data_IF_632749596232
#
_entry.id   IF_632749596232
#
_cell.length_a   1.000
_cell.length_b   1.000
_cell.length_c   1.000
_cell.angle_alpha   90.00
_cell.angle_beta   90.00
_cell.angle_gamma   90.00
#
_symmetry.space_group_name_H-M   'P 1'
#
loop_
_entity.id
_entity.type
_entity.pdbx_description
1 polymer ?
#
# COMPACT_ATOMS: atom_id res chain seq x y z
N UNK A 1 35.89 2.82 9.76
CA UNK A 1 34.90 3.88 8.98
C UNK A 1 34.28 2.73 8.44
N UNK A 2 33.09 2.35 9.06
CA UNK A 2 32.10 1.53 7.97
C UNK A 2 31.36 2.18 7.32
N UNK A 3 30.93 2.13 5.80
CA UNK A 3 30.25 2.83 4.97
C UNK A 3 28.77 1.89 4.98
N UNK A 4 27.90 3.05 4.71
CA UNK A 4 26.24 2.46 4.50
C UNK A 4 25.97 1.65 3.92
N UNK A 5 26.83 0.60 3.35
CA UNK A 5 26.47 -0.37 2.09
C UNK A 5 25.50 -1.74 2.55
N UNK A 6 25.16 -1.50 3.52
CA UNK A 6 24.44 -2.82 4.51
C UNK A 6 23.02 -3.56 4.06
N UNK A 7 22.14 -2.55 3.83
CA UNK A 7 21.19 -2.85 3.84
C UNK A 7 20.44 -2.77 2.44
N UNK A 8 20.27 -1.86 1.53
CA UNK A 8 20.05 -1.87 -0.23
C UNK A 8 20.80 -3.19 -0.83
N UNK A 9 22.00 -3.46 -0.36
CA UNK A 9 22.43 -4.86 -0.82
C UNK A 9 21.84 -5.47 -0.66
N UNK A 10 21.14 -5.92 0.49
CA UNK A 10 20.41 -6.68 0.94
C UNK A 10 18.92 -7.05 0.29
N UNK A 11 18.10 -6.17 -0.02
CA UNK A 11 17.03 -6.13 -0.83
C UNK A 11 16.80 -6.25 -2.23
N UNK A 12 18.11 -5.43 -2.87
CA UNK A 12 18.33 -5.83 -4.08
C UNK A 12 18.73 -7.54 -4.92
N UNK A 13 19.34 -8.12 -4.11
CA UNK A 13 19.92 -9.10 -4.25
C UNK A 13 18.94 -10.24 -3.43
N UNK A 14 17.93 -9.72 -2.90
CA UNK A 14 16.82 -10.81 -2.85
C UNK A 14 15.42 -10.44 -3.95
N UNK A 15 15.44 -9.13 -4.36
CA UNK A 15 14.77 -8.59 -5.71
C UNK A 15 14.90 -9.64 -7.03
N UNK A 16 16.09 -9.64 -7.15
CA UNK A 16 17.22 -10.27 -8.51
C UNK A 16 16.54 -11.78 -8.25
N UNK A 17 17.16 -12.44 -7.12
CA UNK A 17 16.60 -13.51 -6.63
C UNK A 17 15.49 -14.19 -6.97
N UNK A 18 14.56 -13.21 -6.24
CA UNK A 18 13.17 -14.02 -6.44
C UNK A 18 12.65 -13.67 -8.12
N UNK A 19 13.21 -12.27 -8.82
CA UNK A 19 13.35 -12.40 -10.23
C UNK A 19 13.88 -14.12 -11.02
N UNK A 20 15.04 -13.76 -10.69
CA UNK A 20 15.66 -15.49 -11.26
C UNK A 20 14.65 -16.40 -11.19
N UNK A 21 14.57 -16.63 -9.94
CA UNK A 21 13.64 -18.15 -9.61
C UNK A 21 12.38 -17.83 -10.25
N UNK A 22 12.16 -16.76 -10.73
CA UNK A 22 10.18 -16.81 -11.10
C UNK A 22 10.84 -17.03 -12.67
N UNK A 23 11.51 -16.32 -13.02
CA UNK A 23 11.71 -16.98 -14.66
C UNK A 23 12.21 -17.99 -14.66
N UNK A 24 13.11 -18.75 -14.43
CA UNK A 24 13.80 -20.34 -14.14
C UNK A 24 11.80 -20.98 -14.26
N UNK A 25 11.39 -20.85 -13.32
CA UNK A 25 10.16 -21.41 -12.86
C UNK A 25 9.19 -21.17 -14.31
N UNK A 26 9.08 -20.25 -14.51
CA UNK A 26 8.24 -19.80 -15.88
C UNK A 26 8.80 -20.42 -17.24
N UNK A 27 10.12 -20.41 -17.31
CA UNK A 27 10.51 -21.09 -18.90
C UNK A 27 10.44 -22.68 -18.34
N UNK A 28 10.45 -23.27 -17.11
CA UNK A 28 10.34 -24.45 -16.91
C UNK A 28 8.71 -25.44 -17.21
N UNK A 29 8.07 -24.43 -16.68
CA UNK A 29 6.56 -24.63 -17.50
C UNK A 29 6.78 -24.68 -18.54
N UNK A 30 7.15 -23.49 -19.50
CA UNK A 30 6.96 -22.79 -20.64
C UNK A 30 7.23 -24.02 -21.61
N UNK A 31 8.68 -24.57 -21.27
CA UNK A 31 9.07 -25.67 -21.91
C UNK A 31 8.41 -27.11 -22.55
N UNK A 32 7.13 -27.27 -21.38
CA UNK A 32 6.12 -28.15 -21.85
C UNK A 32 5.19 -27.61 -22.94
N UNK A 33 4.88 -28.91 -24.13
CA UNK A 33 4.25 -28.60 -25.09
C UNK A 33 2.26 -28.00 -24.97
N UNK A 34 1.99 -28.95 -23.74
CA UNK A 34 0.84 -29.28 -23.06
C UNK A 34 0.39 -28.67 -22.05
N UNK A 35 -0.24 -27.15 -22.10
CA UNK A 35 -0.44 -27.06 -20.61
C UNK A 35 -2.18 -26.84 -20.35
N UNK A 36 -2.55 -27.22 -19.75
CA UNK A 36 -4.00 -27.36 -18.92
C UNK A 36 -4.35 -25.68 -18.10
N UNK A 37 -5.83 -25.41 -18.33
CA UNK A 37 -5.61 -24.28 -17.91
C UNK A 37 -5.53 -23.62 -16.90
N UNK A 38 -5.49 -24.51 -15.85
CA UNK A 38 -4.36 -24.01 -14.56
C UNK A 38 -3.33 -23.75 -14.43
N UNK A 39 -2.41 -24.27 -15.25
CA UNK A 39 -0.58 -24.03 -15.93
C UNK A 39 -0.74 -23.00 -16.72
N UNK A 40 -1.67 -22.70 -17.79
CA UNK A 40 -2.07 -21.21 -18.49
C UNK A 40 -2.12 -19.92 -17.30
N UNK A 41 -3.01 -20.31 -16.27
CA UNK A 41 -3.07 -19.39 -15.28
C UNK A 41 -1.86 -19.46 -14.36
N UNK A 42 -1.41 -20.35 -14.01
CA UNK A 42 0.39 -20.23 -13.77
C UNK A 42 1.24 -19.30 -14.36
N UNK A 43 1.68 -19.63 -15.33
CA UNK A 43 2.03 -18.95 -16.28
C UNK A 43 1.86 -17.31 -16.56
N UNK A 44 0.66 -16.89 -16.35
CA UNK A 44 -0.14 -15.57 -16.60
C UNK A 44 0.75 -14.72 -15.30
N UNK A 45 0.12 -15.66 -13.95
CA UNK A 45 0.56 -15.32 -12.81
C UNK A 45 2.48 -15.27 -12.20
N UNK A 46 3.21 -15.79 -13.12
CA UNK A 46 4.43 -15.64 -12.98
C UNK A 46 4.87 -14.80 -13.81
N UNK A 47 4.26 -14.46 -14.95
CA UNK A 47 5.08 -13.63 -15.72
C UNK A 47 4.49 -12.06 -15.25
N UNK A 48 3.28 -11.59 -14.36
CA UNK A 48 2.77 -10.77 -13.34
C UNK A 48 3.44 -10.58 -12.43
N UNK A 49 4.05 -11.75 -11.95
CA UNK A 49 4.73 -11.52 -10.62
C UNK A 49 6.66 -10.72 -11.28
N UNK A 50 7.03 -11.43 -12.11
CA UNK A 50 8.23 -10.92 -12.54
C UNK A 50 7.68 -9.63 -12.92
N UNK A 51 6.54 -9.13 -13.15
CA UNK A 51 6.53 -7.32 -13.87
C UNK A 51 6.18 -6.51 -12.91
N UNK A 52 6.03 -7.20 -12.08
CA UNK A 52 6.19 -6.10 -10.45
C UNK A 52 7.75 -6.78 -9.67
N UNK A 53 8.65 -7.29 -9.97
CA UNK A 53 9.93 -6.78 -9.44
C UNK A 53 10.66 -6.42 -10.19
N UNK A 54 10.11 -6.29 -11.65
CA UNK A 54 11.28 -5.71 -12.57
C UNK A 54 11.74 -3.71 -11.86
N UNK A 55 10.28 -3.37 -11.88
CA UNK A 55 9.87 -1.80 -11.18
C UNK A 55 11.19 -1.56 -9.38
N UNK A 56 10.32 -3.06 -9.15
CA UNK A 56 11.52 -3.28 -7.13
C UNK A 56 12.63 -3.04 -7.58
N UNK A 57 13.59 -3.51 -8.38
CA UNK A 57 14.89 -3.92 -8.05
C UNK A 57 15.41 -2.28 -9.03
N UNK A 58 14.68 -1.52 -10.02
CA UNK A 58 14.85 0.10 -10.07
C UNK A 58 14.63 0.66 -9.36
N UNK A 59 13.33 0.76 -8.48
CA UNK A 59 13.04 1.57 -7.26
C UNK A 59 13.96 1.60 -6.13
N UNK A 60 14.92 0.52 -5.84
CA UNK A 60 16.39 0.22 -4.96
C UNK A 60 17.31 0.94 -5.51
N UNK A 61 17.35 0.37 -6.95
CA UNK A 61 18.59 0.69 -7.26
C UNK A 61 18.57 2.49 -7.25
N UNK A 62 17.53 3.52 -7.50
CA UNK A 62 17.62 4.54 -8.08
C UNK A 62 17.09 5.51 -7.11
N UNK A 63 16.71 4.90 -5.76
CA UNK A 63 16.43 5.74 -4.68
C UNK A 63 16.84 5.40 -3.52
N UNK A 64 17.16 6.20 -2.51
CA UNK A 64 17.99 5.66 -1.28
C UNK A 64 17.30 6.07 -0.15
N UNK A 65 16.28 6.43 -0.20
CA UNK A 65 14.84 7.11 0.28
C UNK A 65 13.92 6.23 0.84
N UNK A 66 13.59 5.11 0.26
CA UNK A 66 12.49 4.04 0.53
C UNK A 66 13.33 3.17 1.32
N UNK A 67 12.94 2.91 2.67
CA UNK A 67 12.89 1.74 3.30
C UNK A 67 11.54 0.85 3.22
N UNK A 68 12.79 0.05 2.15
CA UNK A 68 11.69 -1.65 1.74
C UNK A 68 12.46 -2.78 2.31
N UNK A 69 12.84 -2.43 3.48
CA UNK A 69 13.51 -3.53 4.31
C UNK A 69 12.59 -4.31 5.09
N UNK A 70 10.98 -4.06 4.94
CA UNK A 70 10.13 -5.45 5.35
C UNK A 70 9.44 -6.38 4.03
N UNK A 71 9.99 -6.32 3.07
CA UNK A 71 9.95 -7.06 1.80
C UNK A 71 11.16 -8.18 2.11
N UNK A 72 12.19 -7.96 2.84
CA UNK A 72 13.27 -9.37 2.86
C UNK A 72 12.74 -10.54 3.05
N UNK A 73 11.58 -10.89 4.01
CA UNK A 73 11.06 -12.35 4.34
C UNK A 73 10.32 -12.54 2.73
N UNK A 74 9.60 -11.41 2.24
CA UNK A 74 8.35 -11.85 1.50
C UNK A 74 9.34 -12.66 -0.07
N UNK A 75 10.09 -11.45 0.24
CA UNK A 75 11.47 -11.64 -1.13
C UNK A 75 12.07 -13.04 -1.40
N UNK A 76 12.33 -13.03 -0.57
CA UNK A 76 13.74 -14.71 0.05
C UNK A 76 12.76 -15.89 0.16
N UNK A 77 11.01 -15.80 0.27
CA UNK A 77 10.21 -16.93 0.50
C UNK A 77 9.36 -17.23 -0.96
N UNK A 78 9.41 -15.99 -1.50
CA UNK A 78 8.70 -15.84 -3.00
C UNK A 78 9.49 -16.63 -3.84
N UNK A 79 10.91 -16.50 -3.83
CA UNK A 79 12.07 -16.89 -4.65
C UNK A 79 12.22 -18.33 -4.49
N UNK A 80 12.45 -18.67 -2.84
CA UNK A 80 12.40 -20.49 -2.17
C UNK A 80 11.46 -20.95 -2.84
N UNK A 81 10.10 -20.44 -2.86
CA UNK A 81 8.82 -21.15 -3.31
C UNK A 81 9.29 -21.56 -4.59
N UNK A 82 8.95 -20.20 -5.45
CA UNK A 82 9.38 -20.77 -6.77
C UNK A 82 10.55 -21.74 -7.28
N UNK A 83 11.37 -21.66 -6.45
CA UNK A 83 12.81 -22.72 -6.95
C UNK A 83 12.30 -23.81 -6.47
N UNK A 84 11.80 -24.12 -5.48
CA UNK A 84 11.36 -25.22 -4.66
C UNK A 84 10.28 -25.86 -5.90
N UNK A 85 9.18 -25.24 -5.99
CA UNK A 85 7.69 -25.43 -7.19
C UNK A 85 8.62 -26.37 -8.30
N UNK A 86 9.57 -25.25 -9.15
CA UNK A 86 10.70 -25.59 -10.17
C UNK A 86 11.15 -27.36 -9.97
N UNK A 87 11.71 -27.46 -8.78
CA UNK A 87 12.23 -28.98 -8.72
C UNK A 87 11.40 -30.15 -8.46
N UNK A 88 10.47 -29.79 -7.72
CA UNK A 88 9.01 -30.74 -7.76
C UNK A 88 8.69 -30.86 -9.34
N UNK A 89 8.45 -29.85 -10.36
CA UNK A 89 8.11 -30.23 -11.70
C UNK A 89 9.08 -31.12 -12.44
N UNK A 90 10.45 -30.34 -12.48
CA UNK A 90 11.79 -31.44 -12.35
C UNK A 90 11.91 -32.76 -11.97
N UNK A 91 11.71 -33.22 -10.65
CA UNK A 91 11.60 -34.46 -10.15
C UNK A 91 10.69 -34.93 -10.46
N UNK A 92 9.22 -34.50 -11.09
CA UNK A 92 8.11 -35.02 -11.58
C UNK A 92 8.64 -35.88 -13.12
N UNK A 93 9.34 -34.69 -13.76
CA UNK A 93 9.74 -34.84 -15.00
C UNK A 93 10.78 -36.33 -15.30
N UNK A 94 11.36 -36.09 -14.38
CA UNK A 94 12.27 -37.31 -15.06
C UNK A 94 12.12 -38.70 -14.52
N UNK A 95 10.96 -39.04 -13.67
CA UNK A 95 10.26 -40.15 -13.61
C UNK A 95 9.66 -40.74 -14.83
N UNK A 96 9.24 -40.01 -16.14
CA UNK A 96 8.57 -40.36 -16.95
C UNK A 96 9.67 -40.38 -17.88
N UNK A 97 9.41 -41.87 -18.66
CA UNK A 97 10.61 -42.15 -19.59
C UNK A 97 10.86 -41.81 -21.23
N UNK A 98 9.67 -40.84 -21.46
CA UNK A 98 9.39 -40.31 -22.72
C UNK A 98 9.62 -38.83 -22.90
N UNK A 99 9.98 -38.54 -23.88
CA UNK A 99 10.39 -36.98 -24.60
C UNK A 99 9.83 -36.18 -23.71
N UNK A 100 10.29 -34.88 -23.31
CA UNK A 100 9.93 -33.70 -22.21
C UNK A 100 8.73 -33.35 -22.59
N UNK A 101 8.59 -33.44 -23.88
CA UNK A 101 7.23 -32.74 -24.66
C UNK A 101 6.06 -32.74 -24.12
N UNK A 102 5.47 -33.72 -23.31
CA UNK A 102 4.37 -34.20 -22.44
C UNK A 102 4.13 -34.55 -21.03
N UNK A 103 4.15 -33.22 -20.01
CA UNK A 103 3.70 -33.93 -18.94
C UNK A 103 2.56 -33.89 -18.42
N UNK A 104 1.79 -35.30 -18.32
CA UNK A 104 1.13 -35.84 -18.15
C UNK A 104 -0.18 -35.78 -16.94
N UNK A 105 1.06 -35.72 -16.17
CA UNK A 105 0.88 -36.10 -14.54
C UNK A 105 0.60 -34.14 -13.78
N UNK A 106 0.07 -33.16 -14.80
CA UNK A 106 -0.03 -32.24 -13.87
C UNK A 106 -0.67 -32.17 -12.97
N UNK A 107 -1.94 -33.21 -12.80
CA UNK A 107 -2.65 -33.63 -11.93
C UNK A 107 -2.41 -34.05 -10.14
N UNK A 108 -1.26 -34.94 -11.10
CA UNK A 108 -0.34 -34.99 -9.33
C UNK A 108 0.57 -34.06 -9.00
N UNK A 109 0.99 -33.32 -9.47
CA UNK A 109 1.92 -32.00 -8.93
C UNK A 109 1.28 -31.27 -7.69
N UNK A 110 2.00 -31.56 -6.28
CA UNK A 110 1.79 -30.75 -5.41
C UNK A 110 3.05 -30.18 -4.76
N UNK A 111 2.38 -29.45 -4.25
CA UNK A 111 3.65 -28.38 -3.11
C UNK A 111 2.54 -27.81 -1.88
N UNK A 112 3.86 -28.85 -0.66
CA UNK A 112 2.75 -28.46 0.49
C UNK A 112 1.47 -29.24 0.75
N UNK A 113 1.22 -30.24 -0.11
CA UNK A 113 -0.08 -30.88 -0.29
C UNK A 113 -1.16 -29.77 -1.01
N UNK A 114 -0.63 -28.69 -1.60
CA UNK A 114 -1.63 -28.13 -2.38
C UNK A 114 -1.42 -28.41 -3.96
N UNK A 115 -2.11 -28.33 -4.46
CA UNK A 115 -2.54 -28.02 -6.09
C UNK A 115 -1.58 -26.94 -6.94
N UNK A 116 -1.67 -27.05 -8.33
CA UNK A 116 -1.01 -25.72 -8.87
C UNK A 116 -2.00 -24.62 -8.66
N UNK A 117 -3.39 -24.46 -8.58
CA UNK A 117 -4.25 -23.75 -8.08
C UNK A 117 -4.01 -22.95 -6.98
N UNK A 118 -3.75 -23.69 -5.66
CA UNK A 118 -3.15 -23.50 -3.78
C UNK A 118 -1.29 -22.83 -4.54
N UNK A 119 -0.73 -23.00 -5.24
CA UNK A 119 0.93 -22.83 -5.78
C UNK A 119 0.67 -20.95 -6.49
N UNK A 120 -0.63 -21.32 -7.17
CA UNK A 120 -0.67 -19.94 -8.02
C UNK A 120 -1.31 -18.97 -7.18
N UNK A 121 -2.13 -18.90 -6.00
CA UNK A 121 -2.70 -18.46 -5.38
C UNK A 121 -2.01 -18.31 -4.11
N UNK A 122 -0.72 -18.32 -3.75
CA UNK A 122 0.92 -18.55 -3.34
C UNK A 122 1.24 -17.14 -3.77
N UNK A 123 1.47 -17.46 -4.72
CA UNK A 123 2.41 -16.32 -5.36
C UNK A 123 1.91 -15.20 -5.46
N UNK A 124 0.07 -15.30 -6.14
CA UNK A 124 -0.57 -13.99 -6.22
C UNK A 124 -0.63 -12.75 -4.79
N UNK A 125 -0.62 -14.01 -3.49
CA UNK A 125 -0.19 -13.13 -2.15
C UNK A 125 1.08 -12.48 -2.31
N UNK A 126 2.12 -13.04 -2.86
CA UNK A 126 3.33 -12.49 -2.68
C UNK A 126 3.42 -11.76 -3.68
N UNK A 127 2.78 -11.33 -4.68
CA UNK A 127 2.98 -10.14 -5.73
C UNK A 127 1.88 -9.23 -5.15
N UNK A 128 0.86 -9.74 -4.56
CA UNK A 128 0.17 -8.22 -3.84
C UNK A 128 0.42 -7.55 -2.69
N UNK A 129 0.85 -7.99 -2.12
CA UNK A 129 2.41 -7.62 -0.85
C UNK A 129 3.62 -6.65 -1.66
N UNK A 130 4.28 -7.67 -2.45
CA UNK A 130 5.35 -6.64 -3.33
C UNK A 130 4.67 -5.18 -3.95
N UNK A 131 3.86 -5.27 -4.91
CA UNK A 131 2.75 -4.44 -5.49
C UNK A 131 2.47 -3.32 -4.55
N UNK A 132 1.64 -3.86 -2.90
CA UNK A 132 1.22 -3.09 -2.38
C UNK A 132 2.46 -2.07 -1.54
N UNK A 133 3.79 -2.99 -1.17
CA UNK A 133 4.79 -1.87 -0.16
C UNK A 133 5.38 -1.41 -1.10
N UNK A 134 5.24 -1.62 -2.81
CA UNK A 134 5.67 -0.47 -3.88
C UNK A 134 4.99 0.92 -3.99
N UNK A 135 3.69 0.51 -4.18
CA UNK A 135 2.72 1.54 -4.19
C UNK A 135 2.82 2.58 -3.01
N UNK A 136 2.85 1.92 -1.63
CA UNK A 136 2.98 2.43 -0.48
C UNK A 136 4.03 3.48 -0.31
N UNK A 137 5.55 3.37 -0.91
CA UNK A 137 6.74 4.21 -1.08
C UNK A 137 6.40 5.19 -2.25
N UNK A 138 5.79 4.77 -3.40
CA UNK A 138 5.37 5.89 -4.33
C UNK A 138 4.52 6.80 -3.95
N UNK A 139 3.29 6.59 -2.53
CA UNK A 139 2.63 7.62 -2.43
C UNK A 139 3.00 8.56 -1.40
N UNK A 140 4.91 8.10 -0.86
CA UNK A 140 5.07 8.70 -0.25
C UNK A 140 6.25 9.98 -0.75
N UNK A 141 5.98 9.84 -2.01
CA UNK A 141 7.05 10.15 -2.96
C UNK A 141 6.19 11.01 -4.06
N UNK A 142 4.81 11.06 -4.71
CA UNK A 142 4.21 11.59 -5.77
C UNK A 142 2.97 11.65 -5.64
N UNK A 143 2.60 12.67 -6.02
CA UNK A 143 1.01 12.97 -6.26
C UNK A 143 0.21 12.41 -6.93
N UNK A 144 -0.50 10.97 -6.24
CA UNK A 144 -1.11 10.24 -6.80
C UNK A 144 -2.61 10.85 -6.78
N UNK A 145 -3.22 10.34 -7.98
CA UNK A 145 -4.98 9.90 -8.63
C UNK A 145 -6.11 9.68 -7.30
N UNK A 146 -7.03 10.88 -7.78
CA UNK A 146 -7.92 9.99 -6.32
C UNK A 146 -8.44 8.84 -7.09
N UNK A 147 -8.63 7.97 -8.26
CA UNK A 147 -9.00 6.85 -8.17
C UNK A 147 -8.22 5.84 -8.35
N UNK A 148 -7.00 6.16 -8.45
CA UNK A 148 -5.91 4.84 -7.79
C UNK A 148 -5.58 4.54 -6.78
N UNK A 149 -6.17 5.43 -5.90
CA UNK A 149 -6.25 5.55 -3.99
C UNK A 149 -7.42 4.37 -3.95
N UNK A 150 -8.86 4.60 -4.34
CA UNK A 150 -9.94 3.88 -4.29
C UNK A 150 -9.29 2.47 -4.77
N UNK A 151 -8.99 2.29 -5.58
CA UNK A 151 -8.08 0.75 -6.40
C UNK A 151 -7.46 0.39 -4.92
N UNK A 152 -6.00 1.25 -5.17
CA UNK A 152 -5.30 0.60 -3.85
C UNK A 152 -6.09 -0.14 -2.42
N UNK A 153 -6.79 1.00 -1.60
CA UNK A 153 -7.64 0.76 -0.98
C UNK A 153 -8.09 -1.20 -1.32
N UNK A 154 -8.60 -0.94 -2.03
CA UNK A 154 -9.49 -2.57 -2.58
C UNK A 154 -8.07 -3.69 -2.71
N UNK A 155 -7.21 -3.27 -3.39
CA UNK A 155 -6.05 -4.24 -3.48
C UNK A 155 -5.50 -4.51 -2.43
N UNK A 156 -5.64 -3.73 -0.73
CA UNK A 156 -4.58 -3.75 0.43
C UNK A 156 -5.97 -4.76 0.97
N UNK A 157 -7.10 -4.25 0.71
CA UNK A 157 -8.42 -5.37 1.24
C UNK A 157 -8.27 -6.69 0.85
N UNK A 158 -8.85 -6.98 -0.64
CA UNK A 158 -8.51 -8.19 -1.14
C UNK A 158 -7.13 -9.19 -0.59
N UNK A 159 -6.01 -8.15 -0.54
CA UNK A 159 -4.73 -8.87 -0.27
C UNK A 159 -4.75 -9.77 1.52
N UNK A 160 -4.87 -8.84 2.17
CA UNK A 160 -5.39 -9.07 3.75
C UNK A 160 -6.18 -10.56 3.84
N UNK A 161 -7.62 -10.34 3.23
CA UNK A 161 -8.33 -11.24 3.24
C UNK A 161 -7.64 -12.35 2.71
N UNK A 162 -7.47 -12.38 1.35
CA UNK A 162 -6.34 -13.83 0.78
C UNK A 162 -5.14 -14.20 1.75
N UNK A 163 -4.59 -13.27 2.30
CA UNK A 163 -3.33 -13.77 3.78
C UNK A 163 -3.83 -14.55 4.74
N UNK A 164 -4.75 -14.06 5.52
CA UNK A 164 -6.08 -14.46 6.68
C UNK A 164 -6.34 -15.75 6.25
N UNK A 165 -6.95 -16.17 4.79
CA UNK A 165 -7.43 -17.21 4.64
C UNK A 165 -6.49 -18.66 4.18
N UNK A 166 -5.41 -17.56 3.63
CA UNK A 166 -3.59 -18.98 3.52
C UNK A 166 -3.32 -19.36 4.91
N UNK A 167 -3.20 -18.24 5.64
CA UNK A 167 -2.98 -18.56 7.82
C UNK A 167 -4.34 -19.66 7.66
N UNK A 168 -5.40 -19.62 7.86
CA UNK A 168 -5.95 -20.23 7.80
C UNK A 168 -5.77 -22.13 7.25
N UNK A 169 -5.73 -21.69 5.94
CA UNK A 169 -5.21 -22.99 4.96
C UNK A 169 -3.92 -24.09 5.87
N UNK A 170 -2.86 -22.91 6.32
CA UNK A 170 -1.64 -23.44 6.79
C UNK A 170 -2.07 -24.53 8.28
N UNK A 171 -3.06 -23.64 8.70
CA UNK A 171 -3.38 -24.21 10.28
C UNK A 171 -4.48 -25.48 9.64
N UNK A 172 -5.17 -25.42 8.98
CA UNK A 172 -5.82 -26.66 8.97
C UNK A 172 -4.81 -27.99 8.18
N UNK A 173 -3.79 -27.95 7.28
CA UNK A 173 -2.24 -28.39 7.35
C UNK A 173 -1.68 -28.92 8.45
N UNK A 174 -0.99 -27.70 8.76
CA UNK A 174 -0.31 -28.37 10.58
C UNK A 174 -1.71 -28.79 11.56
N UNK A 175 -2.93 -28.96 11.10
CA UNK A 175 -3.65 -30.00 11.61
C UNK A 175 -3.31 -31.15 11.97
N UNK A 176 -3.94 -31.38 10.45
CA UNK A 176 -3.83 -32.85 9.43
C UNK A 176 -2.65 -33.53 9.82
N UNK A 177 -1.15 -32.93 9.76
CA UNK A 177 -0.29 -33.78 10.03
C UNK A 177 -0.04 -33.81 11.83
N UNK A 178 -0.68 -32.93 12.23
CA UNK A 178 -0.44 -33.75 14.07
C UNK A 178 -1.88 -34.87 14.19
N UNK A 179 -2.89 -34.56 13.84
CA UNK A 179 -3.69 -35.66 13.61
C UNK A 179 -3.43 -37.23 13.20
N UNK A 180 -2.53 -37.12 11.96
CA UNK A 180 -1.59 -38.10 11.18
C UNK A 180 -0.66 -38.52 12.26
N UNK A 181 -0.07 -38.00 12.70
CA UNK A 181 1.03 -38.42 13.84
C UNK A 181 0.23 -38.81 14.85
N UNK A 182 -0.73 -38.65 15.26
CA UNK A 182 -1.47 -38.65 16.78
C UNK A 182 -1.72 -40.42 16.46
N UNK A 183 -1.72 -40.90 15.16
CA UNK A 183 -1.44 -42.64 14.73
C UNK A 183 -0.48 -43.45 15.03
N UNK A 184 0.10 -42.77 15.09
CA UNK A 184 1.99 -43.25 15.70
C UNK A 184 2.07 -43.17 17.35
N UNK A 185 1.30 -42.50 18.17
CA UNK A 185 1.87 -42.05 19.60
C UNK A 185 1.09 -41.56 20.29
N UNK A 186 -0.06 -41.87 21.10
CA UNK A 186 -0.51 -41.37 21.90
C UNK A 186 -0.44 -40.54 23.11
N UNK A 187 0.37 -40.60 23.76
CA UNK A 187 1.18 -39.08 24.55
C UNK A 187 1.41 -38.30 23.74
N UNK A 188 2.15 -38.50 22.57
CA UNK A 188 2.87 -36.98 21.55
C UNK A 188 1.59 -36.15 20.69
N UNK A 189 1.10 -36.94 20.46
CA UNK A 189 -0.75 -36.97 20.16
C UNK A 189 -1.09 -35.74 21.11
N UNK A 190 -1.41 -35.88 22.51
CA UNK A 190 -1.63 -35.00 23.42
C UNK A 190 -1.25 -33.83 23.39
N UNK A 191 0.31 -34.15 23.67
CA UNK A 191 0.67 -32.84 23.82
C UNK A 191 1.12 -31.62 22.34
N UNK A 192 1.10 -32.52 21.49
CA UNK A 192 1.28 -31.45 20.07
C UNK A 192 -0.17 -30.64 19.80
N UNK A 193 -1.60 -31.37 20.70
CA UNK A 193 -2.52 -30.96 20.54
C UNK A 193 -2.97 -29.79 21.44
N UNK A 194 -2.10 -29.75 22.69
CA UNK A 194 -2.15 -28.90 23.63
C UNK A 194 -1.30 -27.38 22.91
N UNK A 195 -0.35 -27.80 22.19
CA UNK A 195 0.78 -26.97 21.56
C UNK A 195 -0.52 -26.10 20.65
N UNK A 196 -0.98 -26.99 19.82
CA UNK A 196 -1.90 -26.02 18.77
C UNK A 196 -2.74 -25.35 19.20
N UNK A 197 -3.63 -25.49 20.60
CA UNK A 197 -4.89 -24.84 21.31
C UNK A 197 -4.07 -23.90 21.90
N UNK A 198 -3.10 -23.72 22.62
CA UNK A 198 -1.99 -22.59 22.95
C UNK A 198 -1.94 -21.54 21.86
N UNK A 199 -1.01 -22.24 20.82
CA UNK A 199 -1.06 -21.21 19.74
C UNK A 199 -2.15 -20.89 19.08
N UNK A 200 -3.67 -21.03 19.19
CA UNK A 200 -4.31 -20.37 18.38
C UNK A 200 -5.07 -19.60 19.62
N UNK A 201 -5.02 -19.89 21.29
CA UNK A 201 -5.29 -18.89 21.93
C UNK A 201 -4.64 -17.73 22.07
N UNK A 202 -3.03 -17.74 21.64
CA UNK A 202 -2.07 -16.88 21.57
C UNK A 202 -2.42 -15.68 20.50
N UNK A 203 -2.90 -16.49 19.71
CA UNK A 203 -3.28 -15.76 18.24
C UNK A 203 -4.57 -14.60 18.56
N UNK A 204 -5.61 -15.26 19.50
CA UNK A 204 -6.54 -14.64 19.77
C UNK A 204 -6.38 -13.46 20.64
N UNK A 205 -5.51 -13.53 21.62
CA UNK A 205 -4.54 -13.03 22.59
C UNK A 205 -4.01 -11.84 22.14
N UNK A 206 -3.29 -11.65 20.63
CA UNK A 206 -3.46 -10.47 19.88
C UNK A 206 -3.65 -10.09 19.26
N UNK A 207 -4.75 -10.23 18.52
CA UNK A 207 -6.16 -9.62 18.26
C UNK A 207 -7.06 -8.85 19.10
N UNK A 208 -7.00 -9.23 20.33
CA UNK A 208 -8.21 -8.67 21.71
C UNK A 208 -6.54 -7.04 21.65
N UNK A 209 -5.42 -7.58 21.57
CA UNK A 209 -4.70 -6.45 21.96
C UNK A 209 -4.36 -5.31 21.04
N UNK A 210 -4.88 -5.44 19.48
CA UNK A 210 -4.95 -4.88 18.78
C UNK A 210 -6.28 -4.07 18.52
N UNK A 211 -7.60 -4.69 18.95
CA UNK A 211 -8.60 -4.17 18.67
C UNK A 211 -8.42 -3.36 19.95
N UNK A 212 -7.79 -3.69 21.11
CA UNK A 212 -7.97 -2.41 22.42
C UNK A 212 -7.14 -1.57 21.86
N UNK A 213 -6.18 -1.50 21.24
CA UNK A 213 -4.98 -0.56 20.55
C UNK A 213 -5.88 0.51 19.93
N UNK A 214 -6.97 0.03 19.50
CA UNK A 214 -7.27 1.03 18.01
C UNK A 214 -8.99 1.37 18.84
N UNK A 215 -9.44 0.80 19.80
CA UNK A 215 -10.21 1.54 20.62
C UNK A 215 -9.42 2.51 21.60
N UNK A 216 -8.07 2.53 22.01
CA UNK A 216 -7.66 3.40 22.82
C UNK A 216 -7.49 4.88 21.70
N UNK A 217 -7.13 4.60 20.56
CA UNK A 217 -6.66 5.77 19.21
C UNK A 217 -8.51 6.44 19.33
N UNK A 218 -9.09 5.52 19.11
CA UNK A 218 -11.01 6.60 18.76
C UNK A 218 -10.91 7.25 20.16
N UNK A 219 -10.46 6.95 21.41
CA UNK A 219 -10.86 8.07 22.81
C UNK A 219 -9.93 9.07 22.08
N UNK A 220 -8.55 9.17 22.26
CA UNK A 220 -8.08 10.30 21.70
C UNK A 220 -8.19 10.97 21.20
N UNK A 221 -8.45 10.38 20.23
CA UNK A 221 -9.22 11.30 18.63
C UNK A 221 -10.55 11.91 19.11
N UNK A 222 -11.41 11.20 19.64
CA UNK A 222 -12.55 11.83 20.53
C UNK A 222 -12.37 12.94 21.45
N UNK A 223 -11.16 12.66 22.50
CA UNK A 223 -10.99 14.20 23.28
C UNK A 223 -10.74 15.86 22.60
N UNK A 224 -9.57 15.00 21.29
CA UNK A 224 -9.15 16.10 20.54
C UNK A 224 -10.09 17.01 20.27
N UNK A 225 -11.45 16.46 19.60
CA UNK A 225 -12.37 16.96 18.71
C UNK A 225 -13.03 17.93 19.30
N UNK A 226 -12.82 17.16 21.09
CA UNK A 226 -14.00 18.62 21.69
C UNK A 226 -13.22 19.61 22.48
N UNK A 227 -11.90 19.77 22.09
CA UNK A 227 -11.32 21.05 22.62
C UNK A 227 -12.09 22.32 21.98
N UNK A 228 -13.20 22.61 22.57
CA UNK A 228 -13.02 24.17 21.66
C UNK A 228 -12.33 25.38 21.18
N UNK A 229 -11.33 25.95 20.53
CA UNK A 229 -10.56 26.82 20.26
C UNK A 229 -11.33 27.97 21.14
N UNK A 230 -11.48 28.59 22.12
CA UNK A 230 -11.86 30.12 22.41
C UNK A 230 -11.82 29.70 23.87
N UNK A 231 -11.85 28.72 24.88
CA UNK A 231 -11.67 29.19 26.13
C UNK A 231 -10.86 29.09 27.09
N UNK A 232 -10.00 29.73 27.03
CA UNK A 232 -8.42 29.96 27.84
C UNK A 232 -8.95 29.77 29.65
N UNK A 233 -9.22 28.98 30.22
CA UNK A 233 -9.75 28.85 31.71
C UNK A 233 -8.62 27.36 31.98
N UNK A 234 -7.36 27.31 32.76
CA UNK A 234 -6.26 26.97 33.09
C UNK A 234 -6.79 25.71 34.51
N UNK A 235 -7.96 25.14 34.09
CA UNK A 235 -8.50 24.71 35.51
C UNK A 235 -8.70 22.62 34.90
N UNK A 236 -9.19 22.91 33.75
CA UNK A 236 -9.42 21.54 32.83
C UNK A 236 -8.69 20.44 33.07
N UNK A 237 -7.61 21.14 32.07
CA UNK A 237 -6.27 20.36 31.38
C UNK A 237 -5.56 19.60 32.26
N UNK A 238 -5.72 19.00 33.55
CA UNK A 238 -5.05 18.36 34.73
C UNK A 238 -5.45 16.97 34.25
N UNK A 239 -7.04 16.79 34.54
CA UNK A 239 -7.58 15.06 34.45
C UNK A 239 -7.45 14.93 32.95
N UNK A 240 -7.30 15.85 32.05
CA UNK A 240 -7.04 15.03 30.44
C UNK A 240 -5.85 14.67 29.86
N UNK A 241 -5.10 15.35 30.99
CA UNK A 241 -3.44 14.92 30.57
C UNK A 241 -3.20 14.17 31.26
N UNK A 242 -3.41 13.53 32.76
CA UNK A 242 -3.69 12.40 33.35
C UNK A 242 -4.16 11.09 32.46
N UNK A 243 -5.35 11.06 32.07
CA UNK A 243 -6.48 10.51 31.22
C UNK A 243 -5.56 10.18 30.35
N UNK A 244 -4.86 11.16 29.67
CA UNK A 244 -3.39 10.58 28.52
C UNK A 244 -2.78 9.92 28.58
N UNK A 245 -1.99 10.25 29.38
CA UNK A 245 -0.90 9.72 30.07
C UNK A 245 -1.28 8.12 30.36
N UNK A 246 -1.94 8.07 31.25
CA UNK A 246 -2.66 6.77 31.18
C UNK A 246 -2.72 5.82 30.36
N UNK A 247 -3.58 6.08 29.13
CA UNK A 247 -3.82 5.49 27.94
C UNK A 247 -2.40 5.62 27.46
N UNK A 248 -1.81 6.04 27.17
CA UNK A 248 -0.03 6.28 26.98
C UNK A 248 0.86 4.96 27.46
N UNK A 249 0.54 5.36 28.65
CA UNK A 249 1.30 3.95 29.11
C UNK A 249 0.55 2.60 29.06
N UNK A 250 -0.88 2.97 28.85
CA UNK A 250 -1.47 1.12 28.44
C UNK A 250 -1.20 0.98 27.33
N UNK A 251 -1.46 1.76 26.02
CA UNK A 251 -0.98 1.08 24.87
C UNK A 251 0.74 0.90 24.45
N UNK A 252 1.33 1.58 25.11
CA UNK A 252 3.09 1.06 25.76
C UNK A 252 3.18 -0.44 26.31
N UNK A 253 2.02 -0.65 27.36
CA UNK A 253 2.01 -2.19 27.86
C UNK A 253 1.03 -3.20 26.49
N UNK A 254 0.31 -2.51 26.06
CA UNK A 254 -0.46 -3.69 24.85
C UNK A 254 1.01 -3.73 24.12
N UNK A 255 1.71 -3.16 23.28
CA UNK A 255 2.74 -3.07 22.37
C UNK A 255 3.78 -4.25 22.88
N UNK A 256 4.28 -4.37 24.35
CA UNK A 256 4.96 -5.55 25.33
C UNK A 256 4.24 -6.56 25.32
N UNK A 257 2.89 -6.61 25.54
CA UNK A 257 2.58 -7.86 26.07
C UNK A 257 2.31 -8.33 24.41
N UNK A 258 1.91 -7.65 23.27
CA UNK A 258 1.71 -8.14 21.67
C UNK A 258 3.37 -8.56 21.32
N UNK A 259 4.14 -7.91 21.55
CA UNK A 259 5.56 -8.43 21.27
C UNK A 259 5.99 -9.67 22.14
N UNK A 260 5.72 -10.29 23.67
CA UNK A 260 6.09 -11.55 24.26
C UNK A 260 5.25 -12.44 23.39
N UNK A 261 3.48 -12.20 23.06
CA UNK A 261 2.81 -13.20 22.69
C UNK A 261 3.25 -13.41 21.69
N UNK A 262 3.82 -12.72 20.32
CA UNK A 262 4.65 -13.11 19.16
C UNK A 262 5.80 -14.06 19.16
N UNK A 263 6.72 -13.79 20.31
CA UNK A 263 7.58 -14.66 20.52
C UNK A 263 7.12 -15.53 21.27
N UNK A 264 6.64 -15.89 21.97
CA UNK A 264 5.66 -17.00 22.55
C UNK A 264 5.15 -17.93 21.27
N UNK A 265 4.44 -17.04 20.23
CA UNK A 265 3.61 -18.21 19.38
C UNK A 265 4.79 -18.51 18.23
N UNK A 266 5.70 -17.79 17.86
CA UNK A 266 7.20 -18.19 17.40
C UNK A 266 7.55 -19.82 18.06
N UNK A 267 7.81 -19.70 19.52
CA UNK A 267 8.19 -20.48 20.00
C UNK A 267 7.39 -21.85 19.92
N UNK A 268 6.45 -21.70 20.39
CA UNK A 268 5.59 -23.00 20.31
C UNK A 268 5.28 -23.52 19.01
N UNK A 269 5.18 -22.45 17.73
CA UNK A 269 5.46 -23.27 16.45
C UNK A 269 6.54 -23.88 16.26
N UNK A 270 7.77 -23.85 16.98
CA UNK A 270 9.12 -23.80 16.39
C UNK A 270 9.21 -25.67 17.07
N UNK A 271 8.65 -25.49 18.52
CA UNK A 271 8.62 -26.98 19.61
C UNK A 271 7.43 -28.03 18.75
N UNK A 272 6.83 -27.43 18.38
CA UNK A 272 5.59 -28.18 17.53
C UNK A 272 6.11 -28.52 16.02
N UNK A 273 6.58 -28.52 15.20
CA UNK A 273 7.51 -28.30 14.37
C UNK A 273 8.64 -29.55 14.63
N UNK A 274 9.55 -29.18 15.85
CA UNK A 274 10.40 -30.10 15.87
C UNK A 274 10.48 -31.55 16.47
N UNK A 275 9.05 -31.61 17.63
CA UNK A 275 8.76 -32.85 17.58
C UNK A 275 7.89 -33.19 16.45
N UNK A 276 7.57 -32.96 15.67
CA UNK A 276 6.54 -33.21 14.63
C UNK A 276 7.46 -33.85 13.71
N UNK A 277 8.51 -33.54 13.31
CA UNK A 277 9.71 -33.78 12.51
C UNK A 277 10.58 -34.98 12.81
N UNK A 278 10.07 -35.27 14.31
CA UNK A 278 11.00 -36.40 14.48
C UNK A 278 10.04 -37.79 14.00
N UNK A 279 9.15 -37.20 14.28
CA UNK A 279 7.70 -38.71 13.73
C UNK A 279 7.13 -38.89 12.31
N UNK A 280 7.38 -38.11 11.75
CA UNK A 280 6.95 -37.84 10.60
C UNK A 280 7.77 -38.49 9.41
N UNK A 281 7.44 -38.42 8.26
CA UNK A 281 8.47 -39.04 7.25
C UNK A 281 9.51 -37.81 6.93
N UNK A 282 10.44 -38.08 6.22
CA UNK A 282 11.37 -37.11 5.08
C UNK A 282 11.12 -35.93 4.31
N UNK A 283 9.86 -36.64 3.73
CA UNK A 283 8.82 -36.01 2.84
C UNK A 283 7.85 -34.70 3.57
N UNK A 284 7.23 -35.05 4.65
CA UNK A 284 6.36 -34.76 5.51
C UNK A 284 7.45 -33.53 6.28
N UNK A 285 8.34 -33.69 7.41
CA UNK A 285 9.27 -32.93 7.55
C UNK A 285 9.92 -31.56 6.68
N UNK A 286 9.64 -31.98 4.84
CA UNK A 286 10.45 -30.50 4.51
C UNK A 286 8.98 -29.76 4.27
N UNK A 287 7.97 -30.44 3.76
CA UNK A 287 6.80 -29.95 3.93
C UNK A 287 6.26 -29.21 5.07
N UNK A 288 6.67 -29.55 6.37
CA UNK A 288 6.68 -28.79 7.89
C UNK A 288 7.63 -28.01 7.61
N UNK A 289 8.34 -27.79 7.24
CA UNK A 289 9.55 -26.68 7.66
C UNK A 289 9.12 -25.33 6.32
N UNK A 290 8.38 -26.09 5.16
CA UNK A 290 8.25 -25.15 4.10
C UNK A 290 6.48 -24.24 4.74
N UNK A 291 5.76 -24.89 5.46
CA UNK A 291 4.48 -24.40 6.57
C UNK A 291 5.21 -23.33 7.24
N UNK A 292 5.93 -23.82 8.06
CA UNK A 292 6.38 -22.61 8.99
C UNK A 292 6.68 -21.38 8.38
N UNK A 293 7.75 -21.27 7.31
CA UNK A 293 8.46 -20.74 6.53
C UNK A 293 7.11 -19.89 5.75
N UNK A 294 6.29 -20.27 5.17
CA UNK A 294 5.35 -19.90 4.51
C UNK A 294 4.07 -19.36 5.78
N UNK A 295 4.02 -19.80 6.67
CA UNK A 295 3.22 -18.97 8.25
C UNK A 295 4.18 -18.02 8.67
N UNK A 296 5.16 -17.66 8.96
CA UNK A 296 5.85 -16.65 9.58
C UNK A 296 5.55 -15.52 7.72
N UNK A 297 6.11 -15.70 6.89
CA UNK A 297 6.09 -14.98 5.75
C UNK A 297 4.76 -14.32 5.59
N UNK A 298 3.62 -15.25 5.86
CA UNK A 298 2.15 -14.80 5.53
C UNK A 298 1.42 -13.61 6.84
N UNK A 299 2.14 -13.83 7.72
CA UNK A 299 2.05 -13.03 8.85
C UNK A 299 2.88 -11.83 8.62
N UNK A 300 4.37 -11.60 8.07
CA UNK A 300 4.77 -10.52 7.49
C UNK A 300 4.03 -9.76 6.66
N UNK A 301 4.12 -10.35 5.57
CA UNK A 301 2.37 -10.12 4.50
C UNK A 301 1.48 -9.18 4.88
N UNK A 302 1.36 -9.66 5.95
CA UNK A 302 -0.18 -9.30 6.59
C UNK A 302 -0.06 -7.75 7.47
N UNK A 303 1.42 -7.53 7.77
CA UNK A 303 1.59 -6.59 8.93
C UNK A 303 2.09 -5.56 7.86
N UNK A 304 2.42 -6.00 6.43
CA UNK A 304 2.74 -4.68 5.40
C UNK A 304 1.63 -4.31 4.81
N UNK A 305 0.50 -5.11 4.65
CA UNK A 305 -0.37 -4.36 4.09
C UNK A 305 -1.67 -3.87 5.43
N UNK A 306 -0.92 -4.21 6.72
CA UNK A 306 -2.11 -3.38 7.70
C UNK A 306 -1.38 -2.03 7.94
N UNK A 307 -0.37 -1.89 7.35
CA UNK A 307 0.80 -1.28 7.71
C UNK A 307 0.22 0.17 6.33
N UNK A 308 0.39 -0.07 5.49
CA UNK A 308 0.12 0.15 4.23
C UNK A 308 -1.60 1.08 4.18
N UNK A 309 -2.42 0.20 4.85
CA UNK A 309 -4.24 0.35 5.22
C UNK A 309 -4.23 1.63 6.12
N UNK A 310 -3.16 1.48 7.32
CA UNK A 310 -2.79 2.64 8.38
C UNK A 310 -2.46 3.79 7.86
N UNK A 311 -1.07 3.88 6.91
CA UNK A 311 -0.73 5.00 6.24
C UNK A 311 -1.83 5.73 5.06
N UNK A 312 -2.69 5.20 4.37
CA UNK A 312 -3.64 5.12 3.49
C UNK A 312 -4.77 6.30 4.44
N UNK A 313 -4.92 5.52 5.79
CA UNK A 313 -5.80 6.07 6.07
C UNK A 313 -5.63 7.62 6.98
N UNK A 314 -4.08 7.88 7.34
CA UNK A 314 -3.50 9.21 7.97
C UNK A 314 -3.54 9.67 7.23
N UNK A 315 -2.29 9.26 6.19
CA UNK A 315 -2.14 10.39 5.01
C UNK A 315 -3.28 10.69 3.83
N UNK A 316 -4.33 10.44 4.13
CA UNK A 316 -5.73 10.77 3.02
C UNK A 316 -6.79 11.11 3.14
N UNK A 317 -7.00 12.79 3.00
CA UNK A 317 -8.18 13.19 3.51
C UNK A 317 -9.03 13.38 2.66
N UNK A 318 -10.38 12.81 3.21
CA UNK A 318 -11.38 12.91 2.52
C UNK A 318 -12.24 14.08 2.96
N UNK A 319 -12.57 14.93 1.86
CA UNK A 319 -13.49 16.26 1.82
C UNK A 319 -14.18 16.14 1.23
N UNK A 320 -15.73 16.64 1.73
CA UNK A 320 -16.95 16.65 1.09
C UNK A 320 -17.43 18.25 0.94
N UNK A 321 -16.57 19.38 0.20
CA UNK A 321 -17.06 20.77 0.44
C UNK A 321 -18.27 21.07 -0.49
N UNK A 322 -19.79 21.66 0.33
CA UNK A 322 -20.57 21.99 -0.46
C UNK A 322 -21.15 23.90 -0.23
N UNK A 323 -21.15 24.20 -1.49
CA UNK A 323 -21.06 25.68 -1.60
C UNK A 323 -22.31 26.21 -1.85
N UNK A 324 -23.59 26.67 -1.25
CA UNK A 324 -24.76 27.85 -1.75
C UNK A 324 -24.80 29.21 -2.09
N UNK A 325 -24.91 29.43 -3.20
CA UNK A 325 -25.05 30.79 -3.27
C UNK A 325 -23.22 30.96 -4.11
N UNK A 326 -23.36 32.53 -4.63
CA UNK A 326 -21.77 32.86 -4.80
C UNK A 326 -21.05 32.55 -3.90
N UNK A 327 -20.05 31.34 -3.95
CA UNK A 327 -19.15 30.77 -2.84
C UNK A 327 -17.89 30.68 -3.56
N UNK A 328 -17.03 31.08 -2.25
CA UNK A 328 -15.52 31.03 -2.96
C UNK A 328 -14.95 29.55 -2.03
N UNK A 329 -14.45 28.33 -2.47
CA UNK A 329 -14.70 27.22 -2.50
C UNK A 329 -12.65 26.92 -2.52
N UNK A 330 -12.07 26.87 -1.12
CA UNK A 330 -10.66 26.38 -0.92
C UNK A 330 -11.01 24.60 -0.50
N UNK A 331 -10.17 23.91 -1.77
CA UNK A 331 -9.56 22.52 -1.17
C UNK A 331 -8.49 22.45 -1.49
N UNK A 332 -7.69 22.55 -1.04
CA UNK A 332 -6.04 22.78 -1.36
C UNK A 332 -5.09 21.97 -0.51
N UNK A 333 -3.63 21.25 -0.74
CA UNK A 333 -3.06 20.72 0.32
C UNK A 333 -1.77 21.60 -0.08
N UNK A 334 -1.43 22.00 1.54
CA UNK A 334 -0.01 23.03 0.96
C UNK A 334 0.88 22.23 1.71
N UNK A 335 0.62 21.08 2.43
CA UNK A 335 2.02 20.19 2.54
C UNK A 335 1.84 18.88 2.08
N UNK A 336 1.20 18.60 0.86
CA UNK A 336 1.65 17.49 0.05
C UNK A 336 0.71 16.26 0.57
N UNK A 337 0.45 16.34 1.66
CA UNK A 337 -0.90 15.50 1.83
C UNK A 337 -2.20 15.28 0.75
N UNK A 338 -2.62 13.73 0.42
CA UNK A 338 -3.08 13.61 -0.43
C UNK A 338 -4.35 14.10 -0.01
N UNK A 339 -5.82 14.97 -1.07
CA UNK A 339 -7.06 15.33 -1.02
C UNK A 339 -7.60 14.29 -1.60
N UNK A 340 -8.34 13.58 -1.04
CA UNK A 340 -9.59 12.81 -2.07
C UNK A 340 -11.22 13.65 -1.53
N UNK A 341 -11.73 14.42 -2.06
CA UNK A 341 -12.83 15.45 -2.21
C UNK A 341 -13.72 15.84 -3.01
N UNK A 342 -14.91 15.64 -2.95
CA UNK A 342 -15.87 16.58 -3.78
C UNK A 342 -15.91 18.34 -3.25
N UNK A 343 -15.64 18.77 -4.01
CA UNK A 343 -16.45 20.24 -4.58
C UNK A 343 -17.51 20.72 -4.82
N UNK A 344 -18.36 21.06 -4.41
CA UNK A 344 -19.46 21.37 -5.36
C UNK A 344 -20.16 22.94 -5.28
N UNK A 345 -20.73 23.64 -6.16
CA UNK A 345 -21.02 24.73 -5.57
C UNK A 345 -22.26 25.21 -6.66
N UNK A 346 -23.34 25.91 -5.82
CA UNK A 346 -24.54 26.22 -6.73
C UNK A 346 -24.55 27.40 -6.22
N UNK A 347 -24.25 28.30 -7.63
CA UNK A 347 -24.56 29.76 -7.57
C UNK A 347 -23.88 29.96 -9.06
N UNK A 348 -24.11 31.34 -9.17
CA UNK A 348 -23.75 31.91 -10.98
C UNK A 348 -22.01 32.28 -10.94
N UNK A 349 -21.91 32.65 -9.22
CA UNK A 349 -20.18 33.18 -9.26
C UNK A 349 -19.69 32.30 -8.43
N UNK A 350 -19.59 30.86 -8.33
CA UNK A 350 -18.92 30.10 -7.75
C UNK A 350 -17.65 30.08 -8.27
N UNK A 351 -16.64 29.97 -7.17
CA UNK A 351 -14.98 30.21 -7.49
C UNK A 351 -14.68 28.76 -6.83
N UNK A 352 -13.67 28.36 -7.61
CA UNK A 352 -13.39 26.79 -7.06
C UNK A 352 -11.96 26.47 -7.10
N UNK A 353 -11.12 26.46 -5.98
CA UNK A 353 -9.34 26.31 -5.78
C UNK A 353 -9.51 24.59 -5.31
N UNK A 354 -8.51 24.21 -6.15
CA UNK A 354 -8.18 22.41 -5.34
C UNK A 354 -6.79 22.30 -6.16
N UNK A 355 -6.85 21.16 -5.11
CA UNK A 355 -5.42 20.50 -5.34
C UNK A 355 -4.36 20.71 -4.63
N UNK A 356 -2.81 20.56 -5.22
CA UNK A 356 -1.51 21.04 -3.95
C UNK A 356 -1.11 22.28 -4.73
N UNK A 357 -1.32 23.06 -3.34
CA UNK A 357 -0.87 25.08 -3.79
C UNK A 357 0.38 25.02 -2.81
N UNK A 358 0.83 26.10 -3.17
CA UNK A 358 1.93 26.47 -1.64
C UNK A 358 0.74 27.43 -0.75
N UNK A 359 1.47 27.14 0.55
CA UNK A 359 1.07 28.21 1.49
C UNK A 359 0.74 29.72 1.15
N UNK A 360 2.16 30.04 0.21
CA UNK A 360 2.00 31.41 -0.51
C UNK A 360 1.19 31.20 -1.49
N UNK A 361 0.43 31.17 -2.59
CA UNK A 361 -0.02 31.06 -3.53
C UNK A 361 -1.35 30.73 -2.89
N UNK A 362 -1.60 30.06 -1.83
CA UNK A 362 -3.31 30.19 -1.23
C UNK A 362 -3.40 31.45 -0.46
N UNK A 363 -2.21 31.69 -0.04
CA UNK A 363 -2.71 33.79 0.57
C UNK A 363 -2.47 34.46 -0.07
N UNK A 364 -1.89 34.20 -1.90
CA UNK A 364 -1.73 35.21 -2.58
C UNK A 364 -3.20 35.30 -3.28
N UNK A 365 -3.60 33.76 -3.36
CA UNK A 365 -5.21 33.65 -4.23
C UNK A 365 -6.26 34.37 -3.13
N UNK A 366 -6.15 33.88 -2.39
CA UNK A 366 -7.14 34.68 -1.37
C UNK A 366 -7.55 35.80 -1.25
N UNK A 367 -6.22 36.67 -1.21
CA UNK A 367 -5.95 38.15 -1.15
C UNK A 367 -6.61 38.92 -2.94
N UNK A 368 -6.31 37.79 -3.73
CA UNK A 368 -6.96 38.53 -5.36
C UNK A 368 -8.03 38.22 -5.30
N UNK A 369 -8.80 36.97 -4.98
CA UNK A 369 -10.36 36.75 -5.06
C UNK A 369 -11.22 37.44 -4.33
N UNK A 370 -10.75 38.02 -2.83
CA UNK A 370 -11.52 38.79 -1.63
C UNK A 370 -11.10 40.43 -2.84
N UNK A 371 -10.04 40.87 -3.27
CA UNK A 371 -10.22 42.26 -4.00
C UNK A 371 -11.23 42.04 -4.89
N UNK A 372 -11.40 41.42 -5.76
CA UNK A 372 -12.14 41.45 -7.03
C UNK A 372 -13.37 41.05 -6.68
N UNK A 373 -13.72 40.25 -5.17
CA UNK A 373 -15.00 40.06 -4.92
C UNK A 373 -15.61 41.74 -4.65
N UNK A 374 -14.58 42.90 -4.06
CA UNK A 374 -15.29 43.77 -3.61
C UNK A 374 -15.45 44.24 -4.60
N UNK A 375 -14.43 44.45 -5.67
CA UNK A 375 -14.70 45.63 -6.81
C UNK A 375 -16.16 45.38 -7.15
N UNK A 376 -16.68 44.20 -8.10
CA UNK A 376 -18.12 43.79 -7.89
C UNK A 376 -18.82 44.47 -7.46
N UNK A 377 -19.14 44.37 -6.19
CA UNK A 377 -20.27 45.06 -5.30
C UNK A 377 -20.26 46.62 -5.46
N UNK A 378 -19.05 47.17 -5.25
CA UNK A 378 -19.09 48.65 -5.98
C UNK A 378 -19.34 48.91 -6.85
N UNK A 379 -19.39 48.46 -8.23
CA UNK A 379 -19.93 48.50 -9.53
C UNK A 379 -21.75 48.26 -9.63
N UNK A 380 -22.26 47.68 -8.75
CA UNK A 380 -23.62 47.40 -8.40
C UNK A 380 -24.08 47.69 -7.16
N UNK A 381 -24.67 50.03 -7.62
CA UNK A 381 -26.19 50.46 -7.13
C UNK A 381 -25.79 51.75 -7.33
N UNK A 382 -27.02 52.05 -7.11
CA UNK A 382 -27.67 52.50 -8.47
C UNK A 382 -27.80 53.55 -9.57
N UNK A 383 -28.42 53.38 -11.04
CA UNK A 383 -28.36 54.22 -11.60
C UNK A 383 -29.09 55.48 -10.93
N UNK A 384 -28.88 56.42 -10.88
CA UNK A 384 -29.31 57.63 -10.54
C UNK A 384 -30.18 58.32 -11.98
N UNK A 385 -31.12 57.97 -11.92
CA UNK A 385 -31.95 58.79 -13.27
C UNK A 385 -31.79 60.16 -13.19
N UNK A 386 -31.27 60.49 -14.14
CA UNK A 386 -32.10 61.86 -14.96
C UNK A 386 -31.78 61.94 -16.21
N UNK A 387 -32.15 62.48 -17.46
CA UNK A 387 -32.56 62.74 -18.78
C UNK A 387 -31.28 63.42 -19.33
N UNK A 388 -30.93 63.11 -20.50
CA UNK A 388 -30.85 63.66 -21.53
C UNK A 388 -30.23 62.82 -22.71
N UNK A 389 -30.80 62.73 -24.11
CA UNK A 389 -30.23 62.60 -24.97
C UNK A 389 -30.57 63.74 -26.21
N UNK A 390 -29.63 63.53 -26.80
CA UNK A 390 -29.90 63.91 -28.16
C UNK A 390 -28.84 62.84 -29.30
N UNK A 391 -29.62 62.68 -29.89
CA UNK A 391 -28.72 61.36 -31.23
C UNK A 391 -28.30 61.86 -32.53
N UNK A 392 -27.52 61.03 -32.51
CA UNK A 392 -26.72 60.94 -33.95
C UNK A 392 -24.83 60.28 -34.26
N UNK A 393 -24.65 59.36 -34.11
CA UNK A 393 -25.10 59.04 -35.80
C UNK A 393 -23.44 58.24 -36.21
N UNK A 394 -23.15 57.11 -36.46
CA UNK A 394 -23.09 56.57 -37.60
C UNK A 394 -22.14 54.77 -37.15
N UNK A 395 -22.02 54.00 -38.18
CA UNK A 395 -22.36 52.58 -38.03
C UNK A 395 -21.36 51.87 -38.70
N UNK A 396 -20.83 50.78 -38.62
CA UNK A 396 -20.07 49.26 -39.28
C UNK A 396 -19.75 48.48 -38.18
N UNK A 397 -20.44 47.42 -37.59
CA UNK A 397 -20.20 46.38 -38.77
C UNK A 397 -18.86 45.56 -39.11
N UNK A 398 -18.54 44.43 -38.11
CA UNK A 398 -17.66 43.24 -37.90
C UNK A 398 -18.41 42.00 -37.47
N UNK A 399 -18.95 41.68 -37.40
CA UNK A 399 -19.55 40.02 -36.82
C UNK A 399 -18.02 39.07 -37.16
N UNK A 400 -17.39 38.12 -36.28
CA UNK A 400 -17.75 36.52 -35.95
C UNK A 400 -17.09 36.53 -34.72
N UNK A 401 -18.59 35.84 -34.37
CA UNK A 401 -18.43 34.91 -33.70
C UNK A 401 -17.86 34.71 -32.28
N UNK A 402 -19.03 35.53 -31.26
CA UNK A 402 -18.53 35.48 -29.74
C UNK A 402 -19.20 34.08 -28.98
N UNK A 403 -19.60 33.19 -29.86
CA UNK A 403 -20.38 32.26 -28.82
C UNK A 403 -19.75 30.72 -28.24
N UNK A 404 -18.21 31.15 -28.30
CA UNK A 404 -17.78 29.86 -27.75
C UNK A 404 -16.79 30.71 -26.74
N UNK A 405 -16.65 32.06 -26.04
CA UNK A 405 -15.66 32.80 -25.39
C UNK A 405 -16.02 32.43 -24.07
N UNK A 406 -17.72 32.66 -24.02
CA UNK A 406 -18.47 32.37 -22.44
C UNK A 406 -19.16 31.25 -21.46
N UNK A 407 -18.72 30.09 -22.41
CA UNK A 407 -18.93 28.98 -21.65
C UNK A 407 -18.34 28.17 -20.99
N UNK A 408 -16.36 28.71 -21.65
CA UNK A 408 -15.09 28.27 -20.40
C UNK A 408 -14.42 29.08 -20.15
N UNK A 409 -14.66 29.70 -19.14
CA UNK A 409 -13.55 31.03 -18.86
C UNK A 409 -11.90 30.39 -19.50
N UNK A 410 -11.14 31.28 -19.48
CA UNK A 410 -10.10 32.07 -19.63
C UNK A 410 -9.19 30.99 -19.15
N UNK A 411 -8.54 29.78 -19.50
CA UNK A 411 -7.81 29.48 -18.55
C UNK A 411 -6.38 29.74 -19.13
N UNK A 412 -5.65 29.94 -17.50
CA UNK A 412 -3.85 30.60 -17.44
C UNK A 412 -3.33 29.76 -17.50
N UNK A 413 -2.25 29.62 -18.71
CA UNK A 413 -1.43 28.95 -18.82
C UNK A 413 -0.11 29.89 -18.09
N UNK A 414 0.57 29.65 -17.19
CA UNK A 414 1.53 29.85 -16.35
C UNK A 414 2.76 29.83 -17.52
N UNK A 415 3.48 30.88 -17.82
CA UNK A 415 4.36 30.73 -18.61
C UNK A 415 6.06 30.77 -17.81
N UNK A 416 6.53 29.58 -18.25
CA UNK A 416 7.58 28.88 -17.36
C UNK A 416 8.67 30.65 -17.28
N UNK A 417 9.16 30.77 -15.96
CA UNK A 417 9.73 31.57 -15.64
C UNK A 417 11.62 31.57 -16.29
N UNK A 418 12.19 32.23 -17.19
CA UNK A 418 12.92 31.91 -17.56
C UNK A 418 14.10 31.81 -16.46
N UNK A 419 14.60 31.58 -16.52
CA UNK A 419 16.58 31.43 -15.14
C UNK A 419 17.16 32.51 -15.54
N UNK A 420 17.28 33.00 -14.78
CA UNK A 420 18.64 34.33 -14.82
C UNK A 420 19.56 34.08 -15.77
N UNK A 421 20.27 34.81 -16.47
CA UNK A 421 21.44 33.89 -17.53
C UNK A 421 22.71 34.06 -16.78
N UNK A 422 23.07 32.79 -16.57
CA UNK A 422 24.77 32.53 -16.65
C UNK A 422 25.60 33.91 -17.53
N UNK A 423 26.46 34.41 -15.99
CA UNK A 423 27.28 35.53 -16.88
C UNK A 423 28.24 34.99 -18.37
N UNK A 424 28.48 35.74 -18.87
CA UNK A 424 29.26 34.93 -20.03
C UNK A 424 30.77 34.63 -19.68
N UNK A 425 31.88 33.68 -20.21
CA UNK A 425 32.91 33.35 -20.13
C UNK A 425 33.65 34.83 -21.38
N UNK A 426 34.95 34.85 -20.29
CA UNK A 426 35.41 35.78 -21.25
C UNK A 426 36.57 34.76 -21.36
N UNK A 427 36.99 35.03 -22.51
CA UNK A 427 38.47 34.75 -23.57
C UNK A 427 39.09 35.08 -24.22
N UNK A 428 40.24 35.32 -24.21
CA UNK A 428 41.12 35.67 -25.05
C UNK A 428 42.26 36.69 -24.07
N UNK A 429 43.73 36.37 -23.90
CA UNK A 429 44.49 35.73 -24.89
C UNK A 429 45.73 35.92 -24.27
N UNK A 430 46.47 34.27 -24.11
CA UNK A 430 47.52 34.44 -25.08
C UNK A 430 49.25 34.58 -25.40
N UNK A 431 50.36 34.31 -24.47
CA UNK A 431 51.66 34.40 -24.89
C UNK A 431 52.34 33.41 -24.21
N UNK A 432 53.33 32.81 -24.74
CA UNK A 432 54.43 32.16 -24.56
C UNK A 432 53.97 30.95 -23.62
#
# INVERSE_FOLDING_TARGET
MAEPIGLASGILALATFTFQCSVSLFETVNSFRSHPKRVRDLLEELEALSAVLGPLADIVNTTSDVDLSSLNLPLLRCGNACKEFQQEIIQCSSRSTGNRTSFRDWAKLTYMGDDIDGFRRLLAGYKATINIALTDANLRQASVTAENLEDYKHLIQDAKDDLEARLEVIDLKLGQIVENNAVRSDVDAAELQSMREERLSTEKCLLICTQLSEHIDQIQLMSDRSGTPGSATSANTLPETVTNEGLQECKNSLIQTAAKLEKHMQDIMDRMLSKSKIISSEQDAADLTRLRDEWKTARQCLDICSRADTHVKENVSVIENYGLGDSLQFMVSTNGQILHGKNRGLGWRTRQVGGYVSDESVQQLSRDIASTSLHHVRVGSPLSRDDTTPASGNRAEGETTAAFKERYGSGFKLKPMASPNSTPSVVGSGSD
#
